data_IF_409773683008
#
_entry.id   IF_409773683008
#
_cell.length_a   1.000
_cell.length_b   1.000
_cell.length_c   1.000
_cell.angle_alpha   90.00
_cell.angle_beta   90.00
_cell.angle_gamma   90.00
#
_symmetry.space_group_name_H-M   'P 1'
#
loop_
_entity.id
_entity.type
_entity.pdbx_description
1 polymer ?
#
# COMPACT_ATOMS: atom_id res chain seq x y z
N UNK A 1 14.84 -10.28 -24.00
CA UNK A 1 13.13 -10.49 -23.30
C UNK A 1 12.81 -8.74 -23.99
N UNK A 2 11.96 -8.39 -24.81
CA UNK A 2 11.38 -7.45 -25.28
C UNK A 2 10.15 -6.91 -24.15
N UNK A 3 10.47 -6.26 -23.16
CA UNK A 3 8.98 -5.31 -22.40
C UNK A 3 8.47 -5.11 -23.96
N UNK A 4 6.62 -5.35 -23.41
CA UNK A 4 5.88 -4.61 -24.11
C UNK A 4 5.77 -3.79 -23.32
N UNK A 5 4.35 -2.02 -23.78
CA UNK A 5 3.96 -1.11 -24.02
C UNK A 5 3.57 -1.26 -22.27
N UNK A 6 2.42 -2.41 -21.85
CA UNK A 6 2.03 -2.31 -20.83
C UNK A 6 2.85 -2.80 -19.43
N UNK A 7 4.11 -3.46 -19.69
CA UNK A 7 4.94 -3.60 -19.34
C UNK A 7 6.05 -2.37 -18.52
N UNK A 8 5.91 -1.44 -19.43
CA UNK A 8 6.82 -0.06 -19.24
C UNK A 8 6.32 0.46 -18.76
N UNK A 9 4.59 0.52 -18.64
CA UNK A 9 3.70 1.53 -17.85
C UNK A 9 3.55 0.69 -16.55
N UNK A 10 3.14 -0.78 -16.75
CA UNK A 10 2.74 -1.17 -15.45
C UNK A 10 4.32 -0.75 -14.68
N UNK A 11 6.04 -1.22 -14.74
CA UNK A 11 6.90 -1.26 -14.09
C UNK A 11 7.10 0.46 -13.33
N UNK A 12 7.17 0.97 -14.93
CA UNK A 12 7.47 2.60 -14.39
C UNK A 12 6.57 3.40 -13.26
N UNK A 13 4.96 3.37 -13.45
CA UNK A 13 4.36 4.06 -12.57
C UNK A 13 4.49 3.34 -10.99
N UNK A 14 4.77 1.86 -11.09
CA UNK A 14 4.80 0.88 -9.48
C UNK A 14 6.38 1.81 -8.89
N UNK A 15 7.04 1.80 -9.65
CA UNK A 15 8.37 2.59 -9.69
C UNK A 15 7.78 4.06 -8.96
N UNK A 16 7.03 4.54 -9.85
CA UNK A 16 6.86 6.08 -9.75
C UNK A 16 5.91 6.10 -8.00
N UNK A 17 5.05 5.36 -7.72
CA UNK A 17 4.49 5.37 -6.96
C UNK A 17 5.38 4.47 -5.33
N UNK A 18 6.18 3.79 -5.99
CA UNK A 18 6.91 3.37 -4.38
C UNK A 18 7.68 4.22 -4.05
N UNK A 19 8.35 5.06 -5.26
CA UNK A 19 9.41 6.18 -4.34
C UNK A 19 8.84 7.33 -4.12
N UNK A 20 7.53 7.89 -4.48
CA UNK A 20 6.80 8.92 -3.72
C UNK A 20 6.10 8.12 -2.34
N UNK A 21 5.68 6.76 -2.07
CA UNK A 21 5.35 6.47 -0.97
C UNK A 21 6.55 6.27 -0.26
N UNK A 22 7.82 5.64 -0.49
CA UNK A 22 8.92 5.88 0.70
C UNK A 22 9.12 7.16 0.71
N UNK A 23 9.25 8.12 -0.39
CA UNK A 23 10.05 9.53 0.26
C UNK A 23 8.60 10.28 1.40
N UNK A 24 7.29 10.07 1.51
CA UNK A 24 6.29 10.31 2.20
C UNK A 24 6.24 9.50 3.89
N UNK A 25 6.48 7.91 3.53
CA UNK A 25 6.85 7.23 4.84
C UNK A 25 7.93 8.24 5.60
N UNK A 26 8.91 8.34 4.68
CA UNK A 26 10.18 8.64 5.38
C UNK A 26 9.66 10.43 6.13
N UNK A 27 9.29 10.70 5.16
CA UNK A 27 9.10 12.48 5.67
C UNK A 27 7.63 12.20 7.02
N UNK A 28 7.07 11.42 7.15
CA UNK A 28 6.29 11.18 8.25
C UNK A 28 7.26 10.50 9.30
N UNK A 29 7.63 9.82 8.76
CA UNK A 29 8.98 9.95 10.02
C UNK A 29 9.69 10.38 10.67
N UNK A 30 10.02 11.36 10.09
CA UNK A 30 10.98 12.06 10.45
C UNK A 30 10.47 13.79 11.49
N UNK A 31 9.34 13.49 10.64
CA UNK A 31 8.48 14.52 11.80
C UNK A 31 8.24 14.02 13.58
N UNK A 32 8.80 13.03 13.66
CA UNK A 32 8.94 12.38 15.13
C UNK A 32 10.12 13.33 16.04
N UNK A 33 10.71 13.79 14.88
CA UNK A 33 11.90 14.30 15.92
C UNK A 33 11.50 15.59 16.05
N UNK A 34 10.65 16.31 15.24
CA UNK A 34 10.46 17.62 15.72
C UNK A 34 9.09 17.32 16.78
N UNK A 35 8.27 16.45 16.58
CA UNK A 35 6.63 16.73 17.30
C UNK A 35 7.25 15.69 18.88
N UNK A 36 7.64 14.54 18.76
CA UNK A 36 7.79 13.30 19.43
C UNK A 36 6.97 12.70 19.83
N UNK A 37 6.10 12.42 18.93
CA UNK A 37 4.75 11.56 18.57
C UNK A 37 5.38 10.34 18.02
N UNK A 38 4.87 9.37 19.06
CA UNK A 38 5.17 7.85 18.32
C UNK A 38 3.97 7.46 17.06
N UNK A 39 3.11 8.38 17.08
CA UNK A 39 1.87 7.93 15.69
C UNK A 39 2.68 8.44 14.53
N UNK A 40 3.48 9.40 14.62
CA UNK A 40 4.63 9.30 13.63
C UNK A 40 5.22 8.50 12.83
N UNK A 41 5.57 7.77 14.03
CA UNK A 41 6.51 6.70 13.66
C UNK A 41 5.95 5.54 13.05
N UNK A 42 4.46 5.18 13.83
CA UNK A 42 3.90 4.02 13.27
C UNK A 42 3.16 4.18 11.82
N UNK A 43 2.15 5.41 12.04
CA UNK A 43 1.58 6.09 10.52
C UNK A 43 2.80 5.90 9.28
N UNK A 44 3.78 6.49 9.54
CA UNK A 44 5.26 6.44 8.60
C UNK A 44 5.55 5.08 8.04
N UNK A 45 6.14 3.76 8.96
CA UNK A 45 6.09 2.64 8.97
C UNK A 45 4.93 1.61 8.18
N UNK A 46 3.80 2.00 8.63
CA UNK A 46 2.34 1.57 8.38
C UNK A 46 2.50 2.09 6.58
N UNK A 47 2.40 3.19 6.54
CA UNK A 47 2.36 3.91 5.04
C UNK A 47 3.55 3.15 4.31
N UNK A 48 4.62 2.72 4.45
CA UNK A 48 6.08 2.47 3.82
C UNK A 48 5.83 0.56 3.95
N UNK A 49 4.94 0.28 4.73
CA UNK A 49 4.58 -1.21 4.26
C UNK A 49 3.59 -1.80 3.82
N UNK A 50 2.38 -0.77 3.67
CA UNK A 50 1.39 -0.74 2.96
C UNK A 50 1.49 -0.48 1.10
N UNK A 51 2.44 0.23 0.91
CA UNK A 51 3.26 0.19 -0.48
C UNK A 51 3.97 -1.12 -0.99
N UNK A 52 4.37 -1.94 -0.01
CA UNK A 52 5.26 -3.09 -0.04
C UNK A 52 4.69 -3.62 -1.52
N UNK A 53 3.73 -4.51 -1.77
CA UNK A 53 3.09 -5.03 -2.75
C UNK A 53 4.07 -4.64 -3.86
N UNK A 54 4.07 -3.90 -4.14
CA UNK A 54 4.30 -2.80 -5.67
C UNK A 54 6.05 -3.10 -5.29
N UNK A 55 6.89 -3.34 -4.23
CA UNK A 55 8.46 -3.33 -4.17
C UNK A 55 9.26 -4.29 -5.32
N UNK A 56 8.28 -5.52 -5.14
CA UNK A 56 8.87 -6.51 -6.51
C UNK A 56 8.74 -5.83 -7.99
N UNK A 57 7.68 -4.88 -7.96
CA UNK A 57 7.44 -4.87 -9.51
C UNK A 57 8.45 -3.92 -9.78
N UNK A 58 8.56 -3.12 -9.05
CA UNK A 58 9.59 -1.24 -9.20
C UNK A 58 11.23 -2.38 -9.38
N UNK A 59 11.58 -3.35 -8.11
CA UNK A 59 12.92 -3.58 -8.06
C UNK A 59 12.91 -4.92 -9.56
N UNK A 60 11.81 -5.71 -9.65
CA UNK A 60 11.87 -6.21 -11.47
C UNK A 60 12.10 -5.70 -12.45
N UNK A 61 11.49 -4.22 -12.58
CA UNK A 61 11.17 -3.66 -13.59
C UNK A 61 12.81 -2.75 -13.55
N UNK A 62 13.27 -2.63 -12.77
CA UNK A 62 14.57 -1.98 -12.71
C UNK A 62 15.94 -3.06 -13.30
N UNK A 63 15.69 -4.00 -12.28
CA UNK A 63 16.89 -5.19 -12.79
C UNK A 63 16.14 -5.46 -14.58
N UNK A 64 15.32 -5.89 -14.92
CA UNK A 64 15.14 -5.91 -16.15
C UNK A 64 15.38 -4.53 -17.14
N UNK A 65 15.65 -3.32 -16.78
CA UNK A 65 15.91 -2.38 -17.70
C UNK A 65 17.88 -2.44 -17.40
N UNK A 66 18.33 -3.00 -16.54
CA UNK A 66 19.59 -2.78 -16.58
C UNK A 66 20.32 -3.89 -16.56
N UNK A 67 19.74 -4.92 -16.49
CA UNK A 67 20.49 -6.31 -16.14
C UNK A 67 19.50 -7.13 -17.19
N UNK A 68 18.68 -7.00 -18.15
CA UNK A 68 17.99 -8.04 -18.63
C UNK A 68 17.70 -9.13 -17.65
N UNK A 69 17.45 -9.44 -16.58
CA UNK A 69 17.04 -10.26 -16.02
C UNK A 69 16.05 -10.08 -14.75
N UNK A 70 14.67 -10.75 -14.75
CA UNK A 70 13.60 -11.33 -14.01
C UNK A 70 13.94 -10.58 -12.24
N UNK A 71 13.29 -10.07 -11.59
CA UNK A 71 13.24 -10.67 -10.32
C UNK A 71 13.03 -11.95 -10.10
N UNK A 72 13.93 -13.23 -9.41
CA UNK A 72 13.48 -14.03 -9.33
C UNK A 72 12.10 -14.37 -8.44
N UNK A 73 11.22 -15.19 -8.58
CA UNK A 73 10.14 -15.67 -8.31
C UNK A 73 9.40 -15.58 -6.67
N UNK A 74 10.52 -16.46 -6.68
CA UNK A 74 10.73 -16.44 -4.94
C UNK A 74 11.07 -15.13 -3.97
N UNK A 75 12.10 -14.49 -4.35
CA UNK A 75 12.09 -13.09 -3.77
C UNK A 75 11.01 -11.81 -4.34
N UNK A 76 10.25 -12.24 -5.39
CA UNK A 76 9.39 -11.41 -5.48
C UNK A 76 7.77 -11.61 -4.31
N UNK A 77 7.73 -12.77 -3.99
CA UNK A 77 6.69 -12.98 -3.33
C UNK A 77 7.54 -12.78 -1.71
N UNK A 78 8.33 -12.90 -1.60
CA UNK A 78 9.17 -12.58 -0.28
C UNK A 78 9.13 -10.85 0.25
N UNK A 79 9.59 -10.34 -1.22
CA UNK A 79 9.95 -8.77 -0.96
C UNK A 79 7.92 -8.31 -1.16
N UNK A 80 7.61 -8.79 -1.67
CA UNK A 80 5.82 -8.25 -1.58
C UNK A 80 4.71 -8.73 -0.62
N UNK A 81 5.23 -9.58 0.46
CA UNK A 81 4.49 -9.92 1.68
C UNK A 81 4.67 -9.99 2.96
N UNK A 82 6.30 -10.18 2.95
CA UNK A 82 6.72 -9.92 4.50
C UNK A 82 6.56 -8.89 5.36
N UNK A 83 6.10 -7.90 4.89
CA UNK A 83 6.27 -6.65 5.56
C UNK A 83 4.98 -6.13 5.86
N UNK A 84 3.71 -6.33 5.27
CA UNK A 84 2.19 -6.28 5.15
C UNK A 84 1.84 -6.88 6.76
N UNK A 85 2.31 -7.96 7.60
CA UNK A 85 1.69 -8.16 8.83
C UNK A 85 2.10 -6.99 9.75
N UNK A 86 3.33 -6.14 9.37
CA UNK A 86 4.13 -5.22 10.56
C UNK A 86 3.20 -3.99 9.46
N UNK A 87 2.64 -3.75 8.30
CA UNK A 87 2.04 -2.59 8.34
C UNK A 87 0.90 -2.67 8.90
N UNK A 88 0.19 -3.61 8.86
CA UNK A 88 -1.08 -3.85 9.56
C UNK A 88 -1.07 -3.49 10.98
N UNK A 89 -0.14 -4.34 11.86
CA UNK A 89 0.16 -4.06 13.18
C UNK A 89 0.32 -2.65 13.80
N UNK A 90 1.40 -1.92 13.09
CA UNK A 90 1.88 -0.81 13.06
C UNK A 90 0.45 0.38 13.37
N UNK A 91 -0.34 0.13 11.91
CA UNK A 91 -1.77 0.77 11.45
C UNK A 91 -2.65 0.56 12.86
N UNK A 92 -3.21 -0.39 13.08
CA UNK A 92 -3.97 -0.66 14.35
C UNK A 92 -3.45 -0.04 15.70
N UNK A 93 -2.08 -0.42 15.68
CA UNK A 93 -1.27 0.18 16.92
C UNK A 93 -1.64 1.71 17.12
N UNK A 94 -1.36 2.50 15.71
CA UNK A 94 -1.75 3.84 15.51
C UNK A 94 -3.30 4.31 15.78
N UNK A 95 -4.31 3.43 15.42
CA UNK A 95 -5.52 3.29 15.30
C UNK A 95 -5.99 3.57 16.58
N UNK A 96 -5.74 2.56 17.48
CA UNK A 96 -6.48 2.36 18.76
C UNK A 96 -5.61 3.32 19.78
N UNK A 97 -4.41 3.49 19.44
CA UNK A 97 -3.48 5.22 20.22
C UNK A 97 -4.77 6.27 20.23
N UNK A 98 -5.30 5.92 19.36
CA UNK A 98 -5.78 7.67 18.88
C UNK A 98 -7.52 7.35 19.16
N UNK A 99 -8.20 6.31 18.91
CA UNK A 99 -9.52 5.96 18.89
C UNK A 99 -9.92 4.88 19.99
N UNK A 100 -9.52 3.69 20.50
CA UNK A 100 -10.01 2.87 20.99
C UNK A 100 -8.22 2.14 22.35
N UNK A 101 -8.24 3.56 22.86
CA UNK A 101 -6.87 2.75 23.94
C UNK A 101 -7.61 1.78 24.94
N UNK A 102 -8.68 1.87 25.09
CA UNK A 102 -9.48 0.95 26.30
C UNK A 102 -8.95 -0.69 25.51
N UNK A 103 -8.99 -0.42 24.39
CA UNK A 103 -9.44 -2.11 23.66
C UNK A 103 -8.23 -2.31 23.21
N UNK A 104 -6.61 -1.83 22.77
CA UNK A 104 -5.62 -1.57 22.37
C UNK A 104 -4.85 -2.89 23.00
N UNK A 105 -4.65 -3.47 23.89
CA UNK A 105 -4.11 -4.52 24.03
C UNK A 105 -4.77 -5.58 23.73
N UNK A 106 -6.05 -6.43 23.68
CA UNK A 106 -6.61 -7.08 23.07
C UNK A 106 -6.62 -6.93 21.01
N UNK A 107 -6.76 -6.00 20.65
CA UNK A 107 -6.72 -5.48 19.55
C UNK A 107 -5.01 -5.75 19.17
N UNK A 108 -4.11 -5.35 19.46
CA UNK A 108 -2.56 -5.79 18.49
C UNK A 108 -2.41 -6.89 19.84
N UNK A 109 -2.78 -7.87 20.75
CA UNK A 109 -2.51 -9.02 21.11
C UNK A 109 -2.84 -9.98 19.78
N UNK A 110 -4.39 -9.87 18.83
CA UNK A 110 -4.61 -10.59 17.95
C UNK A 110 -4.22 -10.15 16.61
N UNK A 111 -4.20 -9.29 16.74
CA UNK A 111 -3.34 -8.56 15.51
C UNK A 111 -1.61 -9.15 15.24
N UNK A 112 -1.16 -9.33 15.80
CA UNK A 112 0.22 -10.12 16.48
C UNK A 112 0.18 -11.63 16.05
N UNK A 113 -0.66 -11.86 16.86
CA UNK A 113 -1.04 -13.82 16.81
C UNK A 113 -1.27 -13.82 15.06
N UNK A 114 -2.29 -13.00 14.69
CA UNK A 114 -2.72 -13.72 13.41
C UNK A 114 -1.41 -13.34 12.31
N UNK A 115 -0.70 -12.27 12.88
CA UNK A 115 0.66 -11.82 11.90
C UNK A 115 1.74 -13.20 12.61
N UNK A 116 1.73 -13.60 13.14
CA UNK A 116 2.58 -14.66 13.34
C UNK A 116 2.23 -16.10 12.33
N UNK A 117 0.92 -16.22 12.57
CA UNK A 117 0.11 -17.40 11.76
C UNK A 117 0.59 -16.91 10.36
N UNK A 118 0.24 -15.80 9.85
CA UNK A 118 0.23 -15.50 8.64
C UNK A 118 1.99 -15.71 8.36
N UNK A 119 2.78 -15.43 9.15
CA UNK A 119 4.80 -16.03 8.32
C UNK A 119 4.77 -17.15 8.62
N UNK A 120 4.28 -17.91 9.65
CA UNK A 120 4.66 -19.51 9.56
C UNK A 120 3.90 -19.87 8.74
N UNK A 121 2.67 -19.92 8.02
CA UNK A 121 2.06 -20.31 6.86
C UNK A 121 2.61 -19.65 5.90
N UNK A 122 2.89 -18.46 5.65
CA UNK A 122 3.18 -18.14 4.39
C UNK A 122 4.62 -18.76 4.03
N UNK A 123 5.47 -19.20 4.93
CA UNK A 123 7.01 -19.91 4.66
C UNK A 123 6.78 -20.93 4.73
N UNK A 124 5.97 -21.97 5.26
CA UNK A 124 5.40 -23.13 5.10
C UNK A 124 5.02 -23.65 3.94
N UNK A 125 4.08 -22.92 3.06
CA UNK A 125 3.98 -22.89 1.82
C UNK A 125 4.65 -22.56 0.87
N UNK A 126 5.82 -21.55 1.01
CA UNK A 126 7.05 -20.80 0.18
C UNK A 126 7.99 -22.00 0.08
N UNK A 127 8.14 -23.04 1.26
CA UNK A 127 9.07 -24.11 0.92
C UNK A 127 8.63 -25.65 0.81
N UNK A 128 7.19 -25.47 0.51
CA UNK A 128 6.99 -26.55 0.36
C UNK A 128 6.45 -27.00 -1.44
N UNK A 129 5.67 -25.69 -1.77
CA UNK A 129 5.51 -25.31 -2.96
C UNK A 129 4.97 -23.90 -3.10
N UNK A 130 6.30 -22.78 -4.04
CA UNK A 130 5.83 -21.83 -3.98
C UNK A 130 4.61 -21.14 -5.26
N UNK A 131 3.87 -22.09 -5.90
CA UNK A 131 3.09 -21.79 -6.55
C UNK A 131 1.34 -22.14 -5.75
N UNK A 132 1.42 -22.33 -4.30
CA UNK A 132 0.40 -22.22 -3.76
C UNK A 132 0.76 -20.82 -3.00
N UNK A 133 1.55 -19.86 -3.27
CA UNK A 133 1.53 -18.92 -2.55
C UNK A 133 1.15 -18.07 -3.81
N UNK A 134 1.42 -18.35 -4.92
CA UNK A 134 1.35 -17.40 -6.58
C UNK A 134 2.20 -17.65 -7.23
N UNK A 135 1.86 -17.38 -8.50
CA UNK A 135 2.38 -17.77 -10.09
C UNK A 135 2.87 -16.51 -10.55
N UNK A 136 3.45 -16.31 -11.18
CA UNK A 136 4.10 -15.50 -11.99
C UNK A 136 5.16 -15.55 -13.07
N UNK A 137 5.06 -15.29 -14.51
CA UNK A 137 5.69 -15.53 -15.45
C UNK A 137 6.31 -14.73 -15.70
N UNK A 138 8.19 -14.81 -15.49
CA UNK A 138 8.81 -13.72 -15.69
C UNK A 138 9.23 -13.49 -16.93
N UNK A 139 8.71 -13.87 -18.00
CA UNK A 139 9.34 -13.77 -19.31
C UNK A 139 8.37 -13.31 -19.97
N UNK A 140 6.75 -13.39 -19.86
CA UNK A 140 5.98 -12.95 -20.51
C UNK A 140 4.88 -11.76 -19.90
N UNK A 141 5.15 -11.76 -18.49
CA UNK A 141 4.15 -10.89 -17.61
C UNK A 141 4.33 -10.63 -16.65
N UNK A 142 6.10 -10.00 -16.39
CA UNK A 142 6.96 -9.59 -15.22
C UNK A 142 6.78 -9.02 -13.79
N UNK A 143 5.28 -8.23 -14.20
CA UNK A 143 5.17 -7.88 -12.96
C UNK A 143 3.59 -8.19 -12.77
N UNK A 144 2.96 -9.13 -12.99
CA UNK A 144 1.50 -9.69 -12.52
C UNK A 144 1.94 -10.90 -12.23
N UNK A 145 1.76 -10.79 -10.92
CA UNK A 145 1.39 -12.04 -10.07
C UNK A 145 0.31 -12.44 -9.87
N UNK A 146 -0.10 -13.78 -9.68
CA UNK A 146 -1.41 -14.35 -9.72
C UNK A 146 -1.56 -15.35 -8.06
N UNK A 147 -1.76 -14.31 -7.26
CA UNK A 147 -1.54 -14.69 -5.45
C UNK A 147 -2.52 -16.19 -5.62
N UNK A 148 -2.24 -16.82 -5.02
CA UNK A 148 -2.61 -17.99 -4.13
C UNK A 148 -3.59 -18.00 -3.22
N UNK A 149 -4.87 -18.48 -2.79
CA UNK A 149 -6.35 -18.02 -2.63
C UNK A 149 -5.77 -17.83 -0.79
N UNK A 150 -4.33 -18.12 0.20
CA UNK A 150 -4.30 -17.45 1.15
C UNK A 150 -3.80 -16.38 0.87
N UNK A 151 -2.65 -16.34 0.28
CA UNK A 151 -2.30 -14.88 -0.17
C UNK A 151 -3.56 -13.50 -0.38
N UNK A 152 -4.40 -14.01 -1.60
CA UNK A 152 -5.28 -13.36 -1.61
C UNK A 152 -6.40 -12.85 -0.65
N UNK A 153 -6.61 -13.98 0.14
CA UNK A 153 -8.06 -13.85 1.50
C UNK A 153 -7.25 -12.66 2.25
N UNK A 154 -5.61 -12.80 2.77
CA UNK A 154 -5.00 -12.03 4.04
C UNK A 154 -4.81 -10.57 3.55
N UNK A 155 -4.42 -10.18 1.99
CA UNK A 155 -4.22 -9.05 1.39
C UNK A 155 -5.72 -8.59 1.16
N UNK A 156 -7.13 -8.71 1.13
CA UNK A 156 -8.40 -8.34 1.17
C UNK A 156 -9.09 -8.15 2.58
N UNK A 157 -8.33 -8.84 3.58
CA UNK A 157 -8.71 -9.17 5.16
C UNK A 157 -7.89 -7.47 5.68
N UNK A 158 -7.17 -7.40 5.20
CA UNK A 158 -5.43 -6.41 5.32
C UNK A 158 -6.49 -5.29 4.89
N UNK A 159 -6.89 -5.00 3.67
CA UNK A 159 -7.61 -3.94 2.91
C UNK A 159 -8.60 -3.66 3.46
N UNK A 160 -9.39 -4.12 3.92
CA UNK A 160 -10.65 -4.20 4.81
C UNK A 160 -10.69 -3.46 5.94
N UNK A 161 -9.41 -4.36 6.51
CA UNK A 161 -9.41 -3.54 7.93
C UNK A 161 -9.05 -2.32 7.90
N UNK A 162 -8.06 -1.82 6.70
CA UNK A 162 -7.61 -0.84 7.06
C UNK A 162 -8.08 0.45 6.27
N UNK A 163 -9.27 0.36 5.42
CA UNK A 163 -10.66 1.14 5.01
C UNK A 163 -11.14 1.45 6.44
N UNK A 164 -11.62 0.43 6.81
CA UNK A 164 -12.94 0.63 8.00
C UNK A 164 -12.21 1.36 9.13
N UNK A 165 -11.12 0.95 9.32
CA UNK A 165 -10.58 1.63 10.61
C UNK A 165 -9.75 2.73 10.60
N UNK A 166 -9.78 3.34 8.50
CA UNK A 166 -8.93 4.53 8.41
C UNK A 166 -10.24 5.51 8.35
N UNK A 167 -11.36 5.28 7.66
CA UNK A 167 -12.16 6.09 7.85
C UNK A 167 -13.35 5.95 8.87
N UNK A 168 -12.84 5.59 10.20
CA UNK A 168 -13.39 6.00 11.08
C UNK A 168 -12.54 6.79 12.09
N UNK A 169 -11.13 6.58 11.68
CA UNK A 169 -9.93 7.30 12.53
C UNK A 169 -10.18 9.14 11.63
N UNK A 170 -10.06 8.63 10.44
CA UNK A 170 -10.77 10.31 9.57
C UNK A 170 -12.36 10.81 9.74
N UNK A 171 -13.05 10.27 10.26
CA UNK A 171 -14.14 10.38 10.36
C UNK A 171 -14.02 11.65 11.54
N UNK A 172 -13.61 11.55 12.67
CA UNK A 172 -13.33 11.73 13.70
C UNK A 172 -12.66 13.35 13.39
N UNK A 173 -11.78 13.70 12.56
CA UNK A 173 -11.27 14.77 12.06
C UNK A 173 -12.36 15.51 11.21
N UNK A 174 -12.71 14.81 10.74
CA UNK A 174 -13.79 15.59 9.66
C UNK A 174 -15.07 16.47 10.38
N UNK A 175 -14.98 15.60 11.63
CA UNK A 175 -15.94 16.94 12.69
C UNK A 175 -15.77 17.54 13.78
N UNK A 176 -14.48 18.07 13.40
CA UNK A 176 -13.81 19.09 14.13
C UNK A 176 -14.28 20.26 13.58
N UNK A 177 -14.52 21.62 14.49
CA UNK A 177 -14.82 22.94 13.85
C UNK A 177 -12.95 23.66 13.93
N UNK A 178 -11.98 22.85 13.65
CA UNK A 178 -10.86 23.68 13.54
C UNK A 178 -10.93 22.97 11.83
N UNK A 179 -10.69 24.41 10.67
CA UNK A 179 -10.66 24.17 9.09
C UNK A 179 -9.24 23.38 8.98
N UNK A 180 -8.25 23.41 9.77
CA UNK A 180 -7.56 22.38 9.66
C UNK A 180 -7.19 21.24 9.54
N UNK A 181 -7.91 21.06 10.88
CA UNK A 181 -8.02 19.91 10.89
C UNK A 181 -9.20 18.88 10.78
N UNK A 182 -10.06 19.45 9.90
CA UNK A 182 -11.57 19.17 9.27
C UNK A 182 -10.83 18.39 7.80
N UNK A 183 -10.20 19.71 7.34
CA UNK A 183 -9.61 19.39 5.90
C UNK A 183 -8.41 18.13 6.22
N UNK A 184 -7.55 17.89 7.03
CA UNK A 184 -6.56 16.67 7.47
C UNK A 184 -7.87 15.35 7.25
N UNK A 185 -8.62 15.80 7.80
CA UNK A 185 -9.95 14.31 8.11
C UNK A 185 -10.08 14.39 6.46
N UNK A 186 -10.56 15.26 6.15
CA UNK A 186 -10.95 15.00 4.65
C UNK A 186 -10.08 14.10 3.60
N UNK A 187 -8.92 14.78 3.83
CA UNK A 187 -8.07 14.08 2.77
C UNK A 187 -7.46 12.80 3.16
N UNK A 188 -7.41 12.30 4.82
CA UNK A 188 -7.60 11.04 4.94
C UNK A 188 -8.22 9.97 4.57
N UNK A 189 -9.88 10.72 4.61
CA UNK A 189 -10.65 9.84 4.24
C UNK A 189 -10.75 9.57 2.72
N UNK A 190 -10.61 10.61 1.80
CA UNK A 190 -10.60 10.25 0.61
C UNK A 190 -9.19 9.41 0.25
N UNK A 191 -8.00 9.33 1.00
CA UNK A 191 -6.70 8.55 0.88
C UNK A 191 -7.14 7.01 1.13
N UNK A 192 -7.85 6.85 2.21
CA UNK A 192 -8.33 5.68 2.53
C UNK A 192 -9.29 5.03 1.64
N UNK A 193 -10.01 5.57 0.80
CA UNK A 193 -10.99 4.95 -0.33
C UNK A 193 -10.18 5.00 -1.34
N UNK A 194 -9.67 6.06 -1.88
CA UNK A 194 -9.36 6.50 -3.11
C UNK A 194 -8.19 5.14 -3.28
N UNK A 195 -6.94 4.83 -2.44
CA UNK A 195 -6.18 3.48 -1.93
C UNK A 195 -7.01 2.47 -2.24
N UNK A 196 -7.61 2.34 -1.39
CA UNK A 196 -8.78 0.63 -1.76
C UNK A 196 -9.52 0.40 -2.84
N UNK A 197 -9.98 1.52 -3.73
CA UNK A 197 -10.64 1.44 -4.68
C UNK A 197 -9.03 0.81 -5.70
N UNK A 198 -7.94 1.43 -5.71
CA UNK A 198 -6.83 1.44 -7.04
C UNK A 198 -6.78 -0.31 -6.50
N UNK A 199 -6.15 -0.24 -5.20
CA UNK A 199 -5.36 -1.73 -4.76
C UNK A 199 -6.71 -2.72 -5.49
N UNK A 200 -7.65 -3.05 -5.21
CA UNK A 200 -9.35 -4.17 -5.29
C UNK A 200 -8.83 -3.93 -6.90
N UNK A 201 -8.74 -2.66 -7.74
CA UNK A 201 -8.74 -2.93 -9.13
C UNK A 201 -7.20 -3.33 -9.60
N UNK A 202 -6.63 -3.04 -8.73
CA UNK A 202 -5.27 -3.72 -9.28
C UNK A 202 -4.71 -5.29 -9.11
N UNK A 203 -5.29 -5.68 -7.82
CA UNK A 203 -5.27 -6.88 -7.71
C UNK A 203 -6.64 -7.70 -8.62
N UNK A 204 -7.32 -7.01 -9.58
CA UNK A 204 -8.30 -7.75 -10.27
C UNK A 204 -7.93 -7.88 -11.88
N UNK A 205 -7.06 -6.58 -12.11
CA UNK A 205 -6.42 -6.69 -13.25
C UNK A 205 -5.94 -8.32 -14.31
N UNK A 206 -5.15 -8.77 -12.97
CA UNK A 206 -4.76 -10.05 -14.12
C UNK A 206 -6.00 -11.13 -14.39
N UNK A 207 -7.47 -11.05 -13.75
CA UNK A 207 -8.80 -11.93 -13.25
C UNK A 207 -9.78 -11.39 -14.67
N UNK A 208 -9.61 -9.91 -15.23
CA UNK A 208 -10.39 -9.47 -16.43
C UNK A 208 -9.38 -9.38 -17.13
N UNK A 209 -8.20 -9.08 -17.32
CA UNK A 209 -7.73 -9.11 -18.75
C UNK A 209 -7.10 -10.36 -18.89
N UNK A 210 -7.32 -11.25 -19.47
CA UNK A 210 -6.43 -12.20 -20.26
C UNK A 210 -5.14 -12.54 -20.93
N UNK A 211 -5.60 -11.56 -22.23
CA UNK A 211 -4.70 -10.99 -22.84
C UNK A 211 -4.17 -9.82 -22.63
N UNK A 212 -2.59 -10.07 -22.50
CA UNK A 212 -1.57 -8.57 -22.04
C UNK A 212 -1.57 -7.58 -23.20
N UNK A 213 -1.64 -7.94 -24.13
CA UNK A 213 -2.13 -7.24 -25.44
C UNK A 213 -3.21 -6.19 -25.84
N UNK A 214 -3.89 -6.51 -24.96
CA UNK A 214 -5.81 -5.74 -25.01
C UNK A 214 -5.36 -4.25 -24.84
N UNK A 215 -5.50 -3.20 -25.67
CA UNK A 215 -5.20 -1.58 -25.13
C UNK A 215 -6.01 -1.28 -23.95
N UNK A 216 -6.81 -1.94 -23.72
CA UNK A 216 -7.67 -1.82 -22.38
C UNK A 216 -7.06 -1.58 -21.19
N UNK A 217 -5.91 -2.51 -20.79
CA UNK A 217 -5.44 -3.39 -19.98
C UNK A 217 -4.09 -1.96 -19.43
N UNK A 218 -3.66 -1.78 -21.07
CA UNK A 218 -3.01 -0.70 -20.47
C UNK A 218 -3.23 1.01 -20.06
N UNK A 219 -4.55 1.37 -20.50
CA UNK A 219 -5.86 2.16 -20.13
C UNK A 219 -5.56 2.35 -18.38
N UNK A 220 -6.28 0.77 -18.17
CA UNK A 220 -6.27 0.62 -16.97
C UNK A 220 -5.04 0.57 -15.80
N UNK A 221 -4.21 0.13 -16.20
CA UNK A 221 -3.10 0.18 -15.19
C UNK A 221 -2.77 1.26 -15.03
N UNK A 222 -2.41 2.28 -16.17
CA UNK A 222 -2.40 3.96 -15.96
C UNK A 222 -2.95 3.99 -14.70
N UNK A 223 -4.41 4.57 -15.37
CA UNK A 223 -5.32 4.43 -14.00
C UNK A 223 -5.44 4.66 -12.71
N UNK A 224 -4.98 3.28 -12.60
CA UNK A 224 -4.78 2.40 -11.15
C UNK A 224 -3.55 2.90 -10.25
N UNK A 225 -2.70 2.90 -10.89
CA UNK A 225 -1.51 3.51 -10.85
C UNK A 225 -1.39 5.05 -10.72
N UNK A 226 -1.92 5.78 -11.40
CA UNK A 226 -2.24 7.24 -11.10
C UNK A 226 -3.18 7.37 -9.45
N UNK A 227 -4.24 6.70 -9.69
CA UNK A 227 -4.88 6.14 -8.22
C UNK A 227 -4.42 6.39 -7.14
N UNK A 228 -3.40 5.32 -7.33
CA UNK A 228 -2.62 5.18 -6.19
C UNK A 228 -1.64 6.07 -5.55
N UNK A 229 -1.30 6.74 -6.79
CA UNK A 229 -0.19 8.31 -6.57
C UNK A 229 -1.12 9.10 -5.60
N UNK A 230 -2.36 9.41 -5.96
CA UNK A 230 -3.18 10.25 -5.52
C UNK A 230 -3.55 9.86 -4.24
N UNK A 231 -3.74 8.90 -4.05
CA UNK A 231 -3.97 8.29 -2.77
C UNK A 231 -3.02 8.64 -1.73
N UNK A 232 -1.59 8.22 -2.24
CA UNK A 232 -0.71 8.71 -1.64
C UNK A 232 -0.13 10.01 -0.78
N UNK A 233 -0.80 11.02 -1.66
CA UNK A 233 -0.59 12.69 -2.11
C UNK A 233 -1.52 13.25 -1.17
N UNK A 234 -2.90 12.44 -0.95
CA UNK A 234 -3.85 12.67 0.39
C UNK A 234 -3.48 12.10 1.32
N UNK A 235 -2.92 10.79 1.71
CA UNK A 235 -2.50 10.46 2.60
C UNK A 235 -1.32 11.73 3.09
N UNK A 236 -0.29 11.73 2.70
CA UNK A 236 0.38 13.08 2.96
C UNK A 236 0.15 14.11 3.58
N UNK A 237 -0.95 14.83 2.63
CA UNK A 237 -2.08 15.76 3.38
C UNK A 237 -2.68 15.71 4.21
N UNK A 238 -2.90 14.45 4.79
CA UNK A 238 -3.91 14.31 6.04
C UNK A 238 -3.02 14.06 7.19
N UNK A 239 -1.91 13.59 7.07
CA UNK A 239 -1.54 13.94 8.39
C UNK A 239 -0.47 15.28 8.86
N UNK A 240 0.27 15.52 7.51
CA UNK A 240 1.10 17.11 7.84
C UNK A 240 0.56 17.61 7.22
N UNK A 241 -0.17 18.26 6.34
CA UNK A 241 -0.83 19.36 5.75
C UNK A 241 0.25 20.42 5.56
N UNK A 242 1.33 20.31 4.21
CA UNK A 242 1.78 20.86 3.91
C UNK A 242 1.11 22.19 3.49
N UNK A 243 2.18 23.42 3.53
CA UNK A 243 2.05 24.90 3.17
C UNK A 243 1.12 24.89 2.06
N UNK A 244 1.46 24.49 0.88
CA UNK A 244 1.08 24.57 -0.23
C UNK A 244 -0.26 24.05 -0.33
N UNK A 245 -0.58 22.82 0.12
CA UNK A 245 -2.07 22.10 0.67
C UNK A 245 -3.00 23.58 1.22
N UNK A 246 -2.65 23.67 2.33
CA UNK A 246 -3.02 24.54 3.25
C UNK A 246 -3.81 26.03 2.26
N UNK A 247 -2.65 26.16 1.19
CA UNK A 247 -2.74 27.59 0.48
C UNK A 247 -3.90 27.33 -0.04
N UNK A 248 -3.55 25.98 -1.18
CA UNK A 248 -4.86 26.09 -2.27
C UNK A 248 -5.99 26.01 -1.31
N UNK A 249 -6.38 25.07 -0.50
CA UNK A 249 -7.43 24.40 0.35
C UNK A 249 -8.49 25.30 1.35
N UNK A 250 -7.76 26.07 1.73
CA UNK A 250 -7.88 27.24 2.67
C UNK A 250 -7.75 28.63 1.99
N UNK A 251 -8.96 29.02 1.90
CA UNK A 251 -8.67 30.48 1.67
C UNK A 251 -8.26 31.14 2.47
N UNK A 252 -7.50 32.20 2.51
CA UNK A 252 -7.09 33.50 3.48
C UNK A 252 -8.75 34.17 3.25
N UNK A 253 -9.00 34.60 4.45
CA UNK A 253 -9.98 35.86 4.48
C UNK A 253 -8.96 36.83 4.78
#
# INVERSE_FOLDING_TARGET
MTLELVDYLQGSFSLIFVIISLIIGITILTKYFEHKSRLLILVGISWIGVANPWIPDSVSFLMLLFAQIPLDTGWYFIIGNCFLPIALLTWLTAYTDMIRRKSQKKVITITLLLSIIFEIVFFTLFFIDLDLIGTIDPLSRPFTADFGIFITVYLMVVIVVMLVTGVIFAQKSVKSDNREIRLKGKLLRAAFITFTVAAVFDSLLGAIFEDPTDPLLSVMVVVVRILLIFSALEFYGGFLLPRWMKEIFIKKE
#
